data_IF_081926082086
#
_entry.id   IF_081926082086
#
_cell.length_a   1.000
_cell.length_b   1.000
_cell.length_c   1.000
_cell.angle_alpha   90.00
_cell.angle_beta   90.00
_cell.angle_gamma   90.00
#
_symmetry.space_group_name_H-M   'P 1'
#
loop_
_entity.id
_entity.type
_entity.pdbx_description
1 polymer ?
#
# COMPACT_ATOMS: atom_id res chain seq x y z
N UNK A 1 9.73 -17.28 0.37
CA UNK A 1 8.16 -16.00 0.21
C UNK A 1 7.32 -16.91 0.82
N UNK A 2 6.12 -16.10 1.99
CA UNK A 2 5.10 -16.19 1.93
C UNK A 2 4.12 -15.02 1.85
N UNK A 3 3.27 -15.74 1.92
CA UNK A 3 2.16 -14.91 1.83
C UNK A 3 0.74 -14.31 2.54
N UNK A 4 0.80 -13.40 3.17
CA UNK A 4 -1.09 -13.56 4.48
C UNK A 4 -1.52 -12.59 3.58
N UNK A 5 -2.67 -12.87 3.11
CA UNK A 5 -3.76 -12.37 3.00
C UNK A 5 -5.07 -11.63 4.25
N UNK A 6 -5.17 -10.44 4.38
CA UNK A 6 -6.31 -9.66 5.28
C UNK A 6 -7.77 -9.23 4.76
N UNK A 7 -8.42 -8.44 5.00
CA UNK A 7 -9.49 -8.08 4.33
C UNK A 7 -9.40 -7.16 2.97
N UNK A 8 -10.27 -7.70 1.79
CA UNK A 8 -9.70 -7.44 0.52
C UNK A 8 -8.84 -7.58 -0.33
N UNK A 9 -8.31 -6.29 -0.55
CA UNK A 9 -6.98 -6.13 -1.38
C UNK A 9 -6.03 -6.29 -0.25
N UNK A 10 -6.06 -6.35 0.82
CA UNK A 10 -4.81 -5.96 1.62
C UNK A 10 -3.82 -7.38 1.90
N UNK A 11 -2.54 -7.35 1.50
CA UNK A 11 -1.74 -8.84 2.11
C UNK A 11 -0.31 -7.81 2.22
N UNK A 12 0.03 -8.97 2.98
CA UNK A 12 1.17 -8.80 3.43
C UNK A 12 2.26 -10.47 3.06
N UNK A 13 3.75 -9.53 2.01
CA UNK A 13 4.49 -10.62 1.29
C UNK A 13 5.92 -10.53 2.20
N UNK A 14 6.17 -12.01 2.51
CA UNK A 14 7.23 -11.80 3.12
C UNK A 14 8.48 -12.56 2.35
N UNK A 15 9.14 -11.97 1.56
CA UNK A 15 10.36 -12.65 0.84
C UNK A 15 11.67 -11.74 1.13
N UNK A 16 12.62 -12.67 0.62
CA UNK A 16 14.04 -12.04 0.78
C UNK A 16 14.41 -11.10 1.93
N UNK A 17 14.02 -11.47 2.89
CA UNK A 17 14.25 -11.11 4.27
C UNK A 17 13.42 -9.44 4.06
N UNK A 18 12.45 -9.22 3.71
CA UNK A 18 11.85 -8.09 3.74
C UNK A 18 10.37 -8.44 3.87
N UNK A 19 9.75 -7.33 4.65
CA UNK A 19 8.18 -7.24 4.94
C UNK A 19 7.51 -6.40 3.98
N UNK A 20 7.06 -7.01 2.89
CA UNK A 20 5.74 -5.94 2.00
C UNK A 20 4.57 -5.85 2.13
N UNK A 21 3.72 -5.09 2.59
CA UNK A 21 2.57 -4.37 2.91
C UNK A 21 1.91 -3.72 1.62
N UNK A 22 0.34 -4.41 1.03
CA UNK A 22 -0.38 -4.04 0.17
C UNK A 22 -1.24 -3.35 0.43
N UNK A 23 -1.50 -2.03 0.15
CA UNK A 23 -3.20 -1.83 0.38
C UNK A 23 -3.91 -2.39 1.98
N UNK A 24 -3.09 -1.67 2.80
CA UNK A 24 -3.86 -1.30 4.03
C UNK A 24 -4.99 -0.62 4.28
N UNK A 25 -6.11 -1.22 3.85
CA UNK A 25 -7.80 -0.57 3.69
C UNK A 25 -8.16 -0.49 4.98
N UNK A 26 -9.14 -0.01 5.56
CA UNK A 26 -9.81 0.04 6.71
C UNK A 26 -10.72 -0.88 7.19
N UNK A 27 -10.93 -1.73 6.29
CA UNK A 27 -11.89 -2.78 5.96
C UNK A 27 -12.07 -3.73 7.19
N UNK A 28 -12.67 -3.99 8.06
CA UNK A 28 -12.19 -5.57 8.84
C UNK A 28 -11.04 -5.04 9.63
N UNK A 29 -10.10 -4.07 9.56
CA UNK A 29 -9.13 -3.02 10.30
C UNK A 29 -9.19 -3.53 11.57
N UNK A 30 -8.35 -4.11 12.58
CA UNK A 30 -7.83 -4.32 13.71
C UNK A 30 -6.61 -3.41 14.35
N UNK A 31 -6.36 -2.80 15.47
CA UNK A 31 -5.47 -2.14 15.87
C UNK A 31 -4.24 -2.76 16.16
N UNK A 32 -4.57 -3.92 16.55
CA UNK A 32 -3.82 -5.40 16.73
C UNK A 32 -2.56 -5.34 15.42
N UNK A 33 -3.03 -4.82 14.53
CA UNK A 33 -2.38 -5.10 12.79
C UNK A 33 -1.01 -4.43 13.21
N UNK A 34 -1.31 -3.51 13.71
CA UNK A 34 -0.06 -2.22 13.51
C UNK A 34 1.13 -2.85 14.85
N UNK A 35 0.61 -3.87 15.79
CA UNK A 35 1.38 -4.40 16.75
C UNK A 35 2.21 -5.51 16.02
N UNK A 36 1.22 -6.26 15.77
CA UNK A 36 1.54 -7.69 15.00
C UNK A 36 1.82 -7.78 13.69
N UNK A 37 1.20 -8.27 13.00
CA UNK A 37 1.60 -8.21 11.29
C UNK A 37 1.94 -7.01 10.84
N UNK A 38 1.50 -6.05 11.05
CA UNK A 38 1.78 -5.24 10.24
C UNK A 38 3.09 -3.74 10.76
N UNK A 39 3.77 -4.39 11.76
CA UNK A 39 5.24 -3.90 12.00
C UNK A 39 5.96 -4.42 11.44
N UNK A 40 7.33 -3.55 11.45
CA UNK A 40 8.66 -3.66 10.91
C UNK A 40 8.49 -3.64 8.91
N UNK A 41 7.29 -2.74 8.58
CA UNK A 41 7.26 -3.20 7.03
C UNK A 41 8.45 -2.50 6.55
N UNK A 42 9.50 -3.16 5.79
CA UNK A 42 10.33 -2.26 4.87
C UNK A 42 9.64 -1.52 3.20
N UNK A 43 8.58 -2.31 2.85
CA UNK A 43 8.06 -1.74 1.70
C UNK A 43 6.80 -1.58 1.97
N UNK A 44 6.10 -0.23 1.85
CA UNK A 44 4.66 0.06 1.63
C UNK A 44 3.95 0.30 0.40
N UNK A 45 3.04 -0.21 -0.06
CA UNK A 45 2.56 -0.02 -1.47
C UNK A 45 0.83 -0.23 -1.37
N UNK A 46 0.84 1.57 -2.29
CA UNK A 46 -0.62 1.64 -2.19
C UNK A 46 -1.07 1.87 -3.26
N UNK A 47 -2.38 1.13 -4.04
CA UNK A 47 -2.63 1.57 -5.62
C UNK A 47 -3.49 2.44 -5.50
N UNK A 48 -4.45 2.46 -5.09
CA UNK A 48 -5.50 4.07 -5.25
C UNK A 48 -5.83 4.13 -3.53
N UNK A 49 -6.58 5.70 -3.63
CA UNK A 49 -6.61 6.63 -2.57
C UNK A 49 -8.21 6.17 -1.78
N UNK A 50 -9.10 5.18 -2.36
CA UNK A 50 -10.15 4.88 -1.41
C UNK A 50 -9.76 4.62 -0.08
N UNK A 51 -10.23 4.43 0.43
CA UNK A 51 -10.61 3.93 2.19
C UNK A 51 -10.08 2.40 2.34
N UNK A 52 -10.93 1.54 1.51
CA UNK A 52 -10.71 0.22 1.18
C UNK A 52 -9.51 0.18 0.78
N UNK A 53 -8.43 0.59 0.17
CA UNK A 53 -6.93 0.40 0.20
C UNK A 53 -5.93 0.78 1.11
N UNK A 54 -6.18 2.34 1.21
CA UNK A 54 -5.62 3.36 2.30
C UNK A 54 -6.76 3.51 3.61
N UNK A 55 -5.75 2.62 4.60
CA UNK A 55 -6.34 3.80 5.84
C UNK A 55 -5.28 3.97 6.29
N UNK A 56 -5.43 5.79 6.45
CA UNK A 56 -4.79 6.80 6.48
C UNK A 56 -4.26 6.44 7.88
N UNK A 57 -4.15 6.54 8.84
CA UNK A 57 -3.86 6.43 10.28
C UNK A 57 -2.95 5.42 10.67
N UNK A 58 -3.03 4.37 9.98
CA UNK A 58 -2.64 2.90 9.82
C UNK A 58 -1.03 3.77 8.77
N UNK A 59 -1.30 4.06 7.86
CA UNK A 59 -0.19 4.10 6.79
C UNK A 59 0.71 5.14 7.12
N UNK A 60 -0.05 6.44 8.02
CA UNK A 60 0.96 7.28 8.66
C UNK A 60 1.96 6.25 10.32
N UNK A 61 0.98 5.45 10.51
CA UNK A 61 2.49 4.79 11.76
C UNK A 61 2.76 4.30 11.31
N UNK A 62 2.86 3.39 9.83
CA UNK A 62 3.63 2.79 9.59
C UNK A 62 4.95 3.71 8.88
N UNK A 63 4.29 4.51 8.44
CA UNK A 63 5.55 5.20 7.39
C UNK A 63 6.15 6.72 8.39
N UNK A 64 6.11 6.68 9.73
CA UNK A 64 6.79 6.85 10.85
C UNK A 64 8.25 6.37 11.07
N UNK A 65 8.08 4.86 10.62
CA UNK A 65 9.69 4.23 10.69
C UNK A 65 10.18 4.84 9.47
N UNK A 66 11.43 5.41 9.70
CA UNK A 66 12.35 5.85 7.91
C UNK A 66 12.81 4.86 7.09
N UNK A 67 12.65 3.60 7.93
CA UNK A 67 13.14 2.29 7.04
C UNK A 67 12.31 2.06 6.17
N UNK A 68 11.10 2.42 6.35
CA UNK A 68 9.66 1.86 5.12
C UNK A 68 9.95 2.69 4.88
N UNK A 69 9.63 2.18 2.98
CA UNK A 69 10.05 2.77 1.82
C UNK A 69 8.66 2.97 1.66
N UNK A 70 7.90 3.76 1.24
CA UNK A 70 6.46 3.89 0.84
C UNK A 70 6.59 4.55 -0.74
N UNK A 71 5.64 3.39 -1.40
CA UNK A 71 5.57 3.80 -2.84
C UNK A 71 4.24 3.55 -2.91
N UNK A 72 3.57 5.11 -4.06
CA UNK A 72 2.15 4.92 -4.22
C UNK A 72 2.29 5.74 -5.94
N UNK A 73 0.81 6.07 -6.07
CA UNK A 73 0.53 6.25 -7.61
C UNK A 73 0.04 8.10 -6.82
N UNK A 74 0.14 8.97 -7.92
CA UNK A 74 -0.05 10.29 -8.08
C UNK A 74 -1.65 10.38 -7.63
N UNK A 75 -2.09 10.23 -7.82
CA UNK A 75 -3.79 10.14 -6.95
C UNK A 75 -3.81 10.19 -5.82
N UNK A 76 -3.14 9.20 -5.29
CA UNK A 76 -2.85 8.63 -3.35
C UNK A 76 -2.27 10.10 -2.66
N UNK A 77 -0.86 10.39 -3.57
CA UNK A 77 -0.32 11.54 -2.76
C UNK A 77 -0.61 12.62 -3.01
N UNK A 78 -1.91 13.24 -3.96
CA UNK A 78 -2.87 14.45 -4.20
C UNK A 78 -3.63 14.30 -3.16
N UNK A 79 -4.30 13.19 -2.96
CA UNK A 79 -5.17 12.41 -1.72
C UNK A 79 -4.90 12.88 -0.15
N UNK A 80 -3.54 12.42 -0.02
CA UNK A 80 -2.92 12.34 1.19
C UNK A 80 -1.65 12.91 1.45
N UNK A 81 -1.24 14.30 1.23
CA UNK A 81 -0.24 15.02 1.08
C UNK A 81 0.92 14.89 2.34
N UNK A 82 0.11 14.78 2.98
CA UNK A 82 0.86 14.19 4.32
C UNK A 82 1.72 13.14 4.60
N UNK A 83 1.40 12.24 3.97
CA UNK A 83 2.34 10.92 4.10
C UNK A 83 3.66 11.34 3.51
N UNK A 84 4.13 12.24 2.58
CA UNK A 84 5.29 11.93 1.69
C UNK A 84 5.98 10.64 0.90
N UNK A 85 5.20 10.53 0.16
CA UNK A 85 5.05 9.12 -1.09
C UNK A 85 6.30 9.16 -1.62
N UNK A 86 7.11 8.13 -2.44
CA UNK A 86 7.65 8.25 -3.20
C UNK A 86 6.38 7.71 -4.82
N UNK A 87 6.13 8.61 -5.29
CA UNK A 87 5.47 8.47 -6.35
C UNK A 87 5.66 7.94 -7.68
N UNK A 88 4.89 6.84 -7.74
CA UNK A 88 5.10 6.05 -9.18
C UNK A 88 4.33 5.77 -10.56
N UNK A 89 4.50 5.50 -11.56
CA UNK A 89 4.13 5.27 -12.85
C UNK A 89 3.95 4.11 -13.79
N UNK A 90 2.94 3.83 -14.50
CA UNK A 90 3.42 2.85 -14.99
C UNK A 90 4.23 2.68 -16.11
N UNK A 91 4.70 1.08 -15.79
CA UNK A 91 6.02 0.91 -16.29
C UNK A 91 7.87 1.09 -15.62
N UNK A 92 7.27 1.84 -14.44
CA UNK A 92 8.20 1.91 -13.28
C UNK A 92 8.44 -0.04 -13.08
N UNK A 93 9.82 0.28 -12.85
CA UNK A 93 10.48 -1.17 -12.02
C UNK A 93 11.21 -0.11 -11.23
N UNK A 94 10.96 -0.87 -9.74
CA UNK A 94 11.63 -0.66 -8.96
C UNK A 94 12.44 -1.72 -8.57
N UNK A 95 13.95 -1.65 -8.28
CA UNK A 95 15.04 -2.84 -7.82
C UNK A 95 15.18 -2.33 -6.38
N UNK A 96 14.39 -3.55 -5.23
CA UNK A 96 14.73 -3.06 -3.72
C UNK A 96 15.34 -4.18 -3.58
N UNK A 97 16.56 -3.69 -3.60
CA UNK A 97 17.51 -5.65 -3.37
C UNK A 97 17.26 -6.52 -4.19
N UNK A 98 16.93 -7.62 -3.54
CA UNK A 98 16.54 -8.75 -4.58
C UNK A 98 15.20 -8.90 -5.24
N UNK A 99 14.41 -8.09 -4.57
CA UNK A 99 13.14 -8.23 -5.28
C UNK A 99 12.53 -7.08 -6.18
N UNK A 100 12.09 -7.18 -7.90
CA UNK A 100 11.91 -6.40 -8.59
C UNK A 100 10.46 -6.15 -8.71
N UNK A 101 9.82 -4.89 -8.53
CA UNK A 101 8.22 -4.55 -8.72
C UNK A 101 8.12 -3.59 -9.94
N UNK A 102 6.96 -4.31 -10.44
CA UNK A 102 6.91 -3.52 -11.65
C UNK A 102 5.45 -3.40 -11.62
N UNK A 103 5.49 -1.91 -11.97
CA UNK A 103 4.11 -1.50 -11.86
C UNK A 103 3.29 -1.50 -13.10
N UNK A 104 2.38 -1.99 -12.95
CA UNK A 104 1.60 -2.60 -14.12
C UNK A 104 0.09 -1.43 -14.68
N UNK A 105 -0.62 -1.32 -15.65
CA UNK A 105 -1.40 -0.71 -15.75
C UNK A 105 -2.93 -1.06 -14.80
N UNK A 106 -3.54 -0.60 -13.80
CA UNK A 106 -4.79 -1.36 -13.56
C UNK A 106 -6.27 -0.26 -14.15
N UNK A 107 -7.11 -1.06 -14.52
CA UNK A 107 -8.41 -0.82 -14.97
C UNK A 107 -9.33 -0.44 -13.46
N UNK A 108 -9.49 0.72 -13.02
CA UNK A 108 -10.17 1.06 -11.90
C UNK A 108 -11.84 1.06 -12.61
N UNK A 109 -12.97 -0.42 -11.80
CA UNK A 109 -13.70 -0.80 -12.32
C UNK A 109 -14.69 0.86 -11.84
N UNK A 110 -15.64 1.28 -12.16
CA UNK A 110 -16.77 2.49 -11.63
C UNK A 110 -17.69 1.42 -11.13
N UNK A 111 -18.72 1.75 -9.91
CA UNK A 111 -19.84 1.95 -10.13
C UNK A 111 -21.03 2.07 -10.96
N UNK A 112 -21.56 1.30 -11.41
CA UNK A 112 -22.08 1.72 -12.77
C UNK A 112 -23.09 3.01 -11.90
N UNK A 113 -23.72 3.30 -11.07
CA UNK A 113 -24.80 3.73 -10.79
C UNK A 113 -24.28 5.11 -10.23
N UNK A 114 -22.73 5.11 -9.97
CA UNK A 114 -21.88 6.61 -9.76
C UNK A 114 -20.85 7.55 -10.78
N UNK A 115 -21.37 7.06 -11.80
CA UNK A 115 -20.94 7.38 -13.42
C UNK A 115 -20.82 9.39 -13.43
N UNK A 116 -19.82 10.14 -12.70
CA UNK A 116 -19.80 11.60 -13.15
C UNK A 116 -20.37 12.45 -11.20
N UNK A 117 -19.97 11.39 -10.28
CA UNK A 117 -19.68 12.92 -9.13
C UNK A 117 -17.80 13.11 -9.17
#
# INVERSE_FOLDING_TARGET
MKITRFAQSCILIETEGKRILLDPGNLQYKESYLSNEWNNIDILLITHKHGDHCHLDAVKEIVKNPRTKFYTTQEVAEAYPELSPNIVTVGNILNLDNIKIEVVKAVHGYIPLLKGG
#
